data_IF_068007815645
#
_entry.id   IF_068007815645
#
_cell.length_a   1.000
_cell.length_b   1.000
_cell.length_c   1.000
_cell.angle_alpha   90.00
_cell.angle_beta   90.00
_cell.angle_gamma   90.00
#
_symmetry.space_group_name_H-M   'P 1'
#
loop_
_entity.id
_entity.type
_entity.pdbx_description
1 polymer ?
#
# COMPACT_ATOMS: atom_id res chain seq x y z
N UNK A 1 0.86 -1.58 -7.78
CA UNK A 1 1.95 -2.21 -8.10
C UNK A 1 3.13 -1.13 -7.70
N UNK A 2 4.02 -1.52 -7.17
CA UNK A 2 5.41 -0.87 -7.03
C UNK A 2 6.53 -1.56 -7.51
N UNK A 3 7.73 -1.20 -7.90
CA UNK A 3 8.98 -1.64 -8.52
C UNK A 3 10.22 -0.59 -7.54
N UNK A 4 9.81 -1.14 -6.28
CA UNK A 4 10.31 -0.32 -5.37
C UNK A 4 11.58 -1.38 -4.61
N UNK A 5 12.74 -1.41 -4.10
CA UNK A 5 13.98 -2.46 -3.79
C UNK A 5 13.45 -1.99 -2.14
N UNK A 6 13.32 -0.78 -1.88
CA UNK A 6 12.92 -0.78 -0.29
C UNK A 6 11.69 -1.28 0.18
N UNK A 7 10.85 -2.03 -0.58
CA UNK A 7 9.23 -3.22 -0.39
C UNK A 7 9.79 -4.20 0.31
N UNK A 8 11.15 -4.84 0.21
CA UNK A 8 11.50 -5.49 0.61
C UNK A 8 11.29 -5.78 2.01
N UNK A 9 10.84 -5.21 3.13
CA UNK A 9 11.09 -5.03 4.69
C UNK A 9 9.73 -4.57 4.95
N UNK A 10 8.75 -5.17 5.98
CA UNK A 10 8.02 -4.94 6.66
C UNK A 10 6.76 -5.48 6.04
N UNK A 11 5.61 -3.95 6.11
CA UNK A 11 4.61 -4.63 5.38
C UNK A 11 4.86 -3.72 3.57
N UNK A 12 5.89 -3.75 3.29
CA UNK A 12 6.00 -2.83 2.00
C UNK A 12 5.89 -1.14 2.26
N UNK A 13 5.81 -0.63 0.78
CA UNK A 13 5.66 0.46 1.19
C UNK A 13 4.23 1.19 1.21
N UNK A 14 3.67 2.02 2.57
CA UNK A 14 2.44 1.83 3.00
C UNK A 14 1.30 3.22 1.72
N UNK A 15 0.48 3.19 1.56
CA UNK A 15 -0.25 3.98 0.75
C UNK A 15 -0.36 4.70 1.33
N UNK A 16 -0.85 6.27 0.79
CA UNK A 16 -1.16 7.00 1.44
C UNK A 16 -2.63 7.26 1.23
N UNK A 17 -3.74 7.40 2.34
CA UNK A 17 -4.85 7.01 2.68
C UNK A 17 -5.60 8.36 2.72
N UNK A 18 -5.07 9.35 1.97
CA UNK A 18 -5.83 10.58 1.45
C UNK A 18 -6.64 10.65 0.42
N UNK A 19 -7.60 11.14 0.30
CA UNK A 19 -8.42 11.15 -1.22
C UNK A 19 -8.68 12.54 -1.79
N UNK A 20 -8.79 12.43 -3.05
CA UNK A 20 -9.08 13.55 -3.95
C UNK A 20 -8.36 14.91 -3.54
N UNK A 21 -9.01 16.05 -3.66
CA UNK A 21 -7.85 17.34 -3.24
C UNK A 21 -7.05 17.49 -2.29
N UNK A 22 -7.45 16.65 -0.73
CA UNK A 22 -7.00 16.09 0.30
C UNK A 22 -4.83 15.69 0.28
N UNK A 23 -4.98 14.46 -1.35
CA UNK A 23 -4.37 13.91 -1.75
C UNK A 23 -3.30 15.19 -2.48
N UNK A 24 -3.62 15.91 -3.14
CA UNK A 24 -3.10 16.79 -4.00
C UNK A 24 -2.86 18.56 -3.33
N UNK A 25 -3.20 18.04 -1.97
CA UNK A 25 -2.95 19.19 -1.49
C UNK A 25 -1.63 18.40 0.06
N UNK A 26 -1.09 17.14 -0.47
CA UNK A 26 0.37 16.53 0.43
C UNK A 26 -0.84 15.86 1.73
N UNK A 27 -1.52 15.51 1.35
CA UNK A 27 -2.13 14.55 2.36
C UNK A 27 -3.23 15.12 4.05
N UNK A 28 -3.28 16.80 3.45
CA UNK A 28 -3.77 17.40 4.40
C UNK A 28 -5.47 16.80 4.75
N UNK A 29 -5.73 16.12 5.96
CA UNK A 29 -7.29 15.75 5.77
C UNK A 29 -7.88 16.14 7.72
N UNK A 30 -6.52 16.03 8.60
CA UNK A 30 -7.53 15.94 9.59
C UNK A 30 -7.88 17.41 9.90
N UNK A 31 -7.38 18.70 9.64
CA UNK A 31 -8.21 19.58 9.97
C UNK A 31 -9.59 19.48 8.87
N UNK A 32 -9.37 19.20 7.93
CA UNK A 32 -10.23 19.62 6.39
C UNK A 32 -11.43 18.83 6.91
N UNK A 33 -12.97 20.16 6.74
CA UNK A 33 -14.19 19.66 6.66
C UNK A 33 -15.01 20.01 5.39
N UNK A 34 -15.51 19.60 4.55
CA UNK A 34 -15.62 19.79 3.49
C UNK A 34 -16.69 18.66 3.06
N UNK A 35 -18.11 19.52 2.72
CA UNK A 35 -19.44 18.53 2.11
C UNK A 35 -19.00 17.67 0.77
N UNK A 36 -18.22 18.22 -0.04
CA UNK A 36 -18.06 18.04 -1.43
C UNK A 36 -17.20 16.68 -1.79
N UNK A 37 -16.28 16.81 -0.53
CA UNK A 37 -15.13 15.73 -1.08
C UNK A 37 -15.42 14.47 0.46
N UNK A 38 -14.73 13.55 0.29
CA UNK A 38 -14.87 12.23 1.04
C UNK A 38 -13.22 12.49 1.92
N UNK A 39 -13.99 12.55 3.09
CA UNK A 39 -12.12 12.56 4.11
C UNK A 39 -12.11 11.55 5.61
N UNK A 40 -11.91 10.09 4.73
CA UNK A 40 -11.53 8.91 5.87
C UNK A 40 -10.65 9.33 6.74
N UNK A 41 -9.82 10.35 7.30
CA UNK A 41 -9.07 10.60 8.03
C UNK A 41 -9.54 11.04 8.64
N UNK A 42 -10.82 12.02 8.74
CA UNK A 42 -11.61 12.88 9.59
C UNK A 42 -12.76 12.27 9.43
N UNK A 43 -13.27 10.89 10.29
CA UNK A 43 -15.02 10.69 10.35
C UNK A 43 -15.62 12.16 10.78
N UNK A 44 -15.73 12.39 11.50
CA UNK A 44 -16.28 13.48 11.67
C UNK A 44 -16.89 14.81 10.95
N UNK A 45 -15.75 15.01 9.99
CA UNK A 45 -15.74 15.55 8.64
C UNK A 45 -16.98 15.06 7.93
N UNK A 46 -17.56 13.76 8.01
CA UNK A 46 -18.59 12.63 7.08
C UNK A 46 -19.64 14.05 7.56
N UNK A 47 -20.09 14.60 8.46
CA UNK A 47 -21.29 15.20 8.99
C UNK A 47 -21.72 16.83 8.18
N UNK A 48 -20.45 16.93 7.15
CA UNK A 48 -20.65 18.05 6.20
C UNK A 48 -21.30 17.97 5.10
N UNK A 49 -21.57 17.04 4.59
CA UNK A 49 -22.29 16.33 3.37
C UNK A 49 -23.88 16.98 3.66
N UNK A 50 -23.94 17.58 2.36
CA UNK A 50 -25.78 18.07 2.51
C UNK A 50 -26.57 17.31 2.66
N UNK A 51 -27.87 17.59 2.55
CA UNK A 51 -28.87 16.91 2.77
C UNK A 51 -29.53 16.15 1.28
N UNK A 52 -29.56 14.82 1.21
CA UNK A 52 -30.60 14.05 0.03
C UNK A 52 -29.22 14.01 -0.95
N UNK A 53 -27.53 14.05 -0.43
CA UNK A 53 -26.21 13.95 -1.34
C UNK A 53 -25.74 12.63 -1.37
N UNK A 54 -25.37 12.15 -2.24
CA UNK A 54 -25.04 10.88 -1.95
C UNK A 54 -23.45 11.15 -3.05
N UNK A 55 -22.36 10.95 -2.00
CA UNK A 55 -20.65 11.24 -3.00
C UNK A 55 -20.07 9.78 -3.10
N UNK A 56 -19.56 9.87 -4.37
CA UNK A 56 -18.67 8.50 -4.80
C UNK A 56 -17.62 9.23 -5.77
N UNK A 57 -16.56 8.71 -4.84
CA UNK A 57 -15.63 8.84 -5.07
C UNK A 57 -14.48 7.62 -5.45
N UNK A 58 -14.28 7.70 -7.02
CA UNK A 58 -12.48 6.76 -6.84
C UNK A 58 -11.22 7.47 -7.79
N UNK A 59 -10.64 6.71 -7.47
CA UNK A 59 -9.15 7.20 -7.82
C UNK A 59 -7.84 6.33 -8.31
N UNK A 60 -7.34 6.63 -9.27
CA UNK A 60 -7.01 5.92 -10.11
C UNK A 60 -5.08 6.61 -10.13
N UNK A 61 -3.79 6.10 -9.94
CA UNK A 61 -2.45 6.72 -10.06
C UNK A 61 -2.08 5.52 -10.97
N UNK A 62 -0.82 6.41 -11.93
CA UNK A 62 0.04 6.47 -13.08
C UNK A 62 1.41 6.83 -12.47
N UNK A 63 2.05 6.25 -12.07
CA UNK A 63 3.95 6.56 -11.66
C UNK A 63 4.76 6.18 -12.90
N UNK A 64 5.46 7.17 -13.31
CA UNK A 64 6.65 7.31 -14.46
C UNK A 64 7.50 7.44 -13.24
N UNK A 65 8.58 6.33 -12.84
CA UNK A 65 9.74 6.56 -11.89
C UNK A 65 11.03 6.43 -12.52
N UNK A 66 12.22 6.89 -12.75
CA UNK A 66 12.75 6.64 -12.84
C UNK A 66 13.86 6.42 -11.70
N UNK A 67 15.00 5.60 -12.22
CA UNK A 67 15.80 5.20 -11.48
C UNK A 67 17.09 4.81 -11.45
N UNK A 68 18.16 5.93 -11.46
CA UNK A 68 19.44 5.93 -11.48
C UNK A 68 20.32 5.36 -10.63
N UNK A 69 21.24 4.43 -10.63
CA UNK A 69 22.75 3.98 -9.46
C UNK A 69 23.65 3.15 -10.53
N UNK A 70 24.68 3.43 -9.67
CA UNK A 70 26.09 2.68 -10.50
C UNK A 70 26.15 2.93 -12.13
N UNK A 71 25.74 3.65 -12.61
CA UNK A 71 25.96 4.26 -14.40
C UNK A 71 24.43 3.77 -15.39
N UNK A 72 23.70 2.64 -14.33
CA UNK A 72 22.20 2.10 -15.03
C UNK A 72 21.59 3.20 -14.54
N UNK A 73 20.65 3.20 -15.56
CA UNK A 73 19.37 3.67 -15.79
C UNK A 73 18.12 3.25 -15.80
N UNK A 74 17.13 3.19 -15.06
CA UNK A 74 15.60 2.01 -15.78
C UNK A 74 14.61 3.22 -15.38
N UNK A 75 13.86 2.88 -16.81
CA UNK A 75 12.72 3.25 -16.02
C UNK A 75 11.42 2.42 -15.62
N UNK A 76 10.67 2.90 -14.55
CA UNK A 76 9.66 1.86 -14.22
C UNK A 76 8.67 2.41 -14.40
N UNK A 77 7.49 2.07 -15.36
CA UNK A 77 5.69 2.30 -14.95
C UNK A 77 5.28 1.61 -14.27
N UNK A 78 4.35 1.85 -13.42
CA UNK A 78 3.52 1.73 -12.54
C UNK A 78 1.99 1.99 -12.93
N UNK A 79 0.90 1.47 -12.76
CA UNK A 79 -0.52 1.87 -12.37
C UNK A 79 -1.62 1.42 -10.93
N UNK A 80 -1.93 1.85 -10.55
CA UNK A 80 -2.07 1.25 -9.29
C UNK A 80 -4.00 1.56 -8.95
N UNK A 81 -4.84 1.34 -8.29
CA UNK A 81 -5.90 1.68 -7.87
C UNK A 81 -5.21 2.52 -6.51
N UNK A 82 -5.90 3.43 -6.48
CA UNK A 82 -5.87 4.44 -5.05
C UNK A 82 -7.05 4.08 -4.18
N UNK A 83 -8.21 4.00 -4.27
CA UNK A 83 -9.27 3.96 -3.44
C UNK A 83 -10.80 4.23 -4.20
N UNK A 84 -11.48 3.57 -3.68
CA UNK A 84 -12.60 3.44 -4.34
C UNK A 84 -13.74 3.89 -2.79
N UNK A 85 -14.54 4.95 -2.94
CA UNK A 85 -15.54 5.39 -1.64
C UNK A 85 -17.07 6.03 -1.62
N UNK A 86 -17.71 5.57 -0.81
CA UNK A 86 -18.92 6.48 -1.02
C UNK A 86 -19.24 7.18 0.19
N UNK A 87 -19.85 8.19 0.40
CA UNK A 87 -20.53 8.92 1.40
C UNK A 87 -21.57 9.11 1.28
N UNK A 88 -22.92 8.97 2.42
CA UNK A 88 -24.17 9.53 2.42
C UNK A 88 -24.44 9.69 3.87
N UNK A 89 -25.66 10.51 3.52
CA UNK A 89 -26.63 11.01 5.41
C UNK A 89 -27.17 9.95 5.22
N UNK A 90 -27.38 9.38 6.61
CA UNK A 90 -28.71 8.26 7.08
C UNK A 90 -29.34 9.68 7.60
N UNK A 91 -29.38 10.54 8.66
CA UNK A 91 -30.16 11.38 9.40
C UNK A 91 -29.09 12.45 9.80
N UNK A 92 -30.23 13.63 9.57
CA UNK A 92 -30.05 15.11 9.38
C UNK A 92 -28.43 15.63 10.14
N UNK A 93 -27.96 14.47 11.41
CA UNK A 93 -27.18 14.44 11.81
C UNK A 93 -26.52 13.18 12.02
N UNK A 94 -26.40 12.43 11.35
CA UNK A 94 -25.59 11.13 10.99
C UNK A 94 -25.13 10.67 9.30
N UNK A 95 -23.88 10.85 9.46
CA UNK A 95 -23.73 10.30 8.29
C UNK A 95 -22.70 9.38 8.12
N UNK A 96 -22.69 8.32 6.84
CA UNK A 96 -21.38 7.01 6.95
C UNK A 96 -21.20 7.53 5.76
N UNK A 97 -19.80 6.84 5.62
CA UNK A 97 -19.01 6.67 4.86
C UNK A 97 -18.53 4.96 4.94
N UNK A 98 -18.10 4.72 3.63
CA UNK A 98 -17.69 3.30 3.48
C UNK A 98 -16.63 3.18 2.01
N UNK A 99 -15.07 2.82 2.42
CA UNK A 99 -14.75 2.62 1.13
C UNK A 99 -13.27 1.40 1.09
N UNK A 100 -12.70 1.19 0.00
CA UNK A 100 -11.63 0.55 -0.12
C UNK A 100 -10.25 0.58 -0.79
N UNK A 101 -9.25 0.83 -0.15
CA UNK A 101 -8.44 1.10 -0.69
C UNK A 101 -6.68 -0.13 -0.25
N UNK A 102 -5.97 0.14 -1.38
CA UNK A 102 -4.94 -0.16 -0.70
C UNK A 102 -4.29 0.01 0.73
N UNK A 103 -3.41 -0.50 1.32
CA UNK A 103 -3.04 0.06 2.59
C UNK A 103 -1.63 -0.12 2.66
N UNK A 104 -0.81 -1.19 1.98
CA UNK A 104 0.73 -1.40 1.63
C UNK A 104 0.44 -1.79 0.18
N UNK A 105 2.13 -1.99 -0.49
CA UNK A 105 2.22 -2.45 -1.27
C UNK A 105 3.68 -3.14 -1.51
N UNK A 106 3.96 -4.02 -1.70
CA UNK A 106 4.98 -4.60 -1.68
C UNK A 106 5.39 -5.42 -3.28
N UNK A 107 6.53 -4.88 -4.07
CA UNK A 107 7.01 -5.16 -5.35
C UNK A 107 8.33 -4.91 -5.24
N UNK A 108 9.14 -5.81 -5.82
CA UNK A 108 10.71 -6.15 -5.94
C UNK A 108 11.22 -7.02 -6.72
N UNK A 109 12.13 -6.53 -7.23
CA UNK A 109 13.57 -7.64 -8.37
C UNK A 109 14.58 -7.45 -8.05
N UNK A 110 15.11 -8.05 -7.42
CA UNK A 110 16.88 -7.74 -6.74
C UNK A 110 17.44 -8.95 -7.13
N UNK A 111 18.25 -8.67 -8.18
CA UNK A 111 19.49 -9.57 -8.57
C UNK A 111 21.04 -9.38 -8.16
N UNK A 112 21.61 -10.34 -7.40
CA UNK A 112 22.99 -10.40 -7.09
C UNK A 112 23.92 -11.31 -7.38
N UNK A 113 25.13 -11.04 -7.91
CA UNK A 113 25.95 -12.20 -8.50
C UNK A 113 27.42 -12.33 -7.32
N UNK A 114 27.75 -13.08 -6.29
CA UNK A 114 28.69 -12.99 -5.84
C UNK A 114 29.52 -14.25 -6.00
N UNK A 115 31.19 -14.44 -5.79
CA UNK A 115 31.99 -15.53 -5.97
C UNK A 115 32.20 -15.80 -4.70
N UNK A 116 31.37 -16.64 -4.43
CA UNK A 116 32.10 -17.82 -3.37
C UNK A 116 33.68 -18.55 -3.35
N UNK A 117 34.76 -18.74 -2.49
CA UNK A 117 35.75 -19.39 -2.38
C UNK A 117 35.50 -20.46 -1.28
N UNK A 118 36.16 -22.01 -1.76
CA UNK A 118 35.70 -22.94 -0.85
C UNK A 118 36.74 -23.31 -0.14
N UNK A 119 37.07 -23.00 1.54
CA UNK A 119 38.05 -22.55 2.07
C UNK A 119 38.95 -23.62 2.33
N UNK A 120 38.67 -25.13 1.94
CA UNK A 120 39.26 -26.20 1.71
C UNK A 120 40.02 -26.47 0.14
N UNK A 121 39.84 -26.25 -0.34
CA UNK A 121 40.15 -26.52 -2.33
C UNK A 121 41.12 -25.00 -3.01
N UNK A 122 40.42 -23.69 -2.03
CA UNK A 122 40.66 -22.52 -2.58
C UNK A 122 40.10 -22.07 -4.26
N UNK A 123 39.17 -23.35 -4.48
CA UNK A 123 38.14 -23.30 -5.72
C UNK A 123 37.06 -22.49 -5.81
N UNK A 124 36.73 -21.58 -6.91
CA UNK A 124 36.25 -20.49 -6.76
C UNK A 124 34.64 -20.79 -7.44
N UNK A 125 33.59 -20.32 -7.32
CA UNK A 125 32.10 -20.57 -7.71
C UNK A 125 31.53 -19.30 -7.25
N UNK A 126 30.73 -18.83 -8.87
CA UNK A 126 30.17 -17.82 -8.88
C UNK A 126 28.71 -18.12 -8.63
N UNK A 127 28.21 -17.34 -7.50
CA UNK A 127 26.24 -18.15 -7.48
C UNK A 127 25.95 -16.56 -7.66
N UNK A 128 24.78 -16.62 -8.18
CA UNK A 128 23.46 -15.64 -8.21
C UNK A 128 22.09 -15.88 -7.07
N UNK A 129 22.03 -14.81 -6.29
CA UNK A 129 20.89 -14.56 -5.32
C UNK A 129 20.11 -13.66 -6.03
N UNK A 130 18.17 -14.32 -6.46
CA UNK A 130 17.38 -13.49 -6.52
C UNK A 130 16.39 -13.54 -5.82
N UNK A 131 16.08 -12.34 -5.14
CA UNK A 131 15.13 -11.74 -4.31
C UNK A 131 13.92 -11.10 -5.14
N UNK A 132 12.95 -11.62 -5.16
CA UNK A 132 11.28 -11.49 -5.40
C UNK A 132 10.21 -10.94 -4.30
N UNK A 133 9.94 -10.00 -4.46
CA UNK A 133 8.34 -9.95 -3.59
C UNK A 133 7.31 -9.23 -4.33
N UNK A 134 6.26 -9.45 -3.91
CA UNK A 134 4.81 -9.55 -4.60
C UNK A 134 4.14 -9.25 -3.36
N UNK A 135 2.71 -8.41 -3.75
CA UNK A 135 1.57 -8.59 -2.73
C UNK A 135 1.05 -7.23 -2.25
N UNK A 136 0.96 -7.44 -0.93
CA UNK A 136 0.20 -5.88 -0.21
C UNK A 136 -0.73 -6.27 0.77
N UNK A 137 -1.39 -5.12 1.12
CA UNK A 137 -2.37 -4.81 2.42
C UNK A 137 -3.58 -4.59 1.71
N UNK A 138 -5.00 -4.64 1.60
CA UNK A 138 -5.95 -4.34 2.04
C UNK A 138 -6.57 -3.86 2.38
N UNK A 139 -7.51 -2.68 2.38
CA UNK A 139 -8.32 -1.99 3.86
C UNK A 139 -9.60 -1.46 3.11
N UNK A 140 -11.17 -2.00 3.71
CA UNK A 140 -12.29 -2.04 3.84
C UNK A 140 -12.13 -1.30 5.24
N UNK A 141 -13.07 -0.06 4.86
CA UNK A 141 -13.45 0.84 6.25
C UNK A 141 -14.91 1.09 6.18
N UNK A 142 -15.34 1.18 7.21
CA UNK A 142 -17.30 1.43 7.32
C UNK A 142 -16.77 2.82 8.45
N UNK A 143 -17.53 3.71 8.83
CA UNK A 143 -17.26 5.31 9.39
C UNK A 143 -18.57 5.70 9.52
N UNK A 144 -18.75 5.86 10.61
CA UNK A 144 -19.73 6.85 10.51
C UNK A 144 -19.30 7.98 11.78
N UNK A 145 -19.74 9.61 11.04
CA UNK A 145 -20.09 10.80 11.82
C UNK A 145 -21.28 11.18 12.40
N UNK A 146 -20.86 11.86 13.20
CA UNK A 146 -22.44 12.39 14.56
C UNK A 146 -22.38 13.55 15.04
N UNK A 147 -23.10 14.48 14.38
CA UNK A 147 -23.16 15.92 14.86
C UNK A 147 -24.05 15.98 16.10
N UNK A 148 -23.21 16.21 17.24
CA UNK A 148 -23.51 16.41 18.56
C UNK A 148 -24.37 17.59 18.99
N UNK A 149 -23.16 18.48 18.72
CA UNK A 149 -23.82 20.31 18.80
C UNK A 149 -23.69 21.14 17.34
N UNK A 150 -24.41 22.03 17.47
CA UNK A 150 -24.02 23.06 16.25
C UNK A 150 -22.36 22.98 15.93
N UNK A 151 -21.36 22.86 16.30
CA UNK A 151 -19.84 23.21 16.35
C UNK A 151 -19.73 21.99 16.82
N UNK A 152 -19.67 20.69 16.89
CA UNK A 152 -19.16 20.03 17.68
C UNK A 152 -20.10 18.58 16.48
N UNK A 153 -18.64 17.98 15.72
CA UNK A 153 -19.08 16.62 15.44
C UNK A 153 -18.05 15.59 15.82
N UNK A 154 -18.39 14.50 15.87
CA UNK A 154 -17.32 13.50 16.42
C UNK A 154 -17.89 12.22 15.31
N UNK A 155 -16.37 11.19 15.31
CA UNK A 155 -16.85 10.72 14.09
C UNK A 155 -15.91 9.03 14.83
N UNK A 156 -16.12 7.82 14.01
CA UNK A 156 -15.34 6.84 14.10
C UNK A 156 -15.43 6.05 13.30
N UNK A 157 -13.97 5.32 12.73
CA UNK A 157 -13.80 4.27 11.73
C UNK A 157 -13.49 3.39 11.96
N UNK A 158 -13.96 2.09 11.60
CA UNK A 158 -13.77 0.82 11.88
C UNK A 158 -13.44 0.02 10.19
N UNK A 159 -12.40 -0.60 10.77
CA UNK A 159 -11.73 -0.86 9.66
C UNK A 159 -11.18 -2.79 9.25
N UNK A 160 -11.07 -3.11 8.55
CA UNK A 160 -10.65 -4.75 8.26
C UNK A 160 -9.52 -4.56 7.14
N UNK A 161 -8.67 -5.31 7.78
CA UNK A 161 -7.20 -5.27 6.60
C UNK A 161 -6.87 -6.37 6.35
N UNK A 162 -6.75 -7.12 5.01
CA UNK A 162 -6.28 -8.28 4.44
C UNK A 162 -5.39 -8.39 3.30
N UNK A 163 -4.45 -9.57 3.49
CA UNK A 163 -3.93 -9.36 2.05
C UNK A 163 -2.53 -10.71 2.58
N UNK A 164 -1.71 -10.86 1.42
CA UNK A 164 -0.83 -11.66 1.65
C UNK A 164 0.77 -10.55 0.50
N UNK A 165 1.62 -10.99 1.63
CA UNK A 165 3.29 -10.78 1.03
C UNK A 165 3.90 -11.82 0.43
N UNK A 166 4.20 -12.50 -0.88
CA UNK A 166 4.64 -13.16 -1.46
C UNK A 166 6.63 -12.62 -1.51
N UNK A 167 7.23 -13.27 -0.35
CA UNK A 167 8.60 -13.34 -0.69
C UNK A 167 9.33 -14.27 -0.77
N UNK A 168 10.11 -14.06 -2.33
CA UNK A 168 10.66 -15.73 -2.67
C UNK A 168 12.43 -15.56 -2.65
N UNK A 169 13.09 -16.16 -2.42
CA UNK A 169 14.72 -16.03 -2.47
C UNK A 169 15.13 -17.53 -3.08
N UNK A 170 15.71 -17.02 -4.08
CA UNK A 170 16.42 -18.58 -4.76
C UNK A 170 18.22 -18.46 -5.43
N UNK A 171 18.66 -18.83 -5.37
CA UNK A 171 20.09 -19.24 -4.76
C UNK A 171 20.02 -19.91 -6.10
N UNK A 172 21.58 -19.75 -6.99
CA UNK A 172 21.45 -20.64 -8.17
C UNK A 172 23.13 -20.36 -8.65
N UNK A 173 23.88 -21.72 -8.99
CA UNK A 173 25.11 -21.70 -9.47
C UNK A 173 25.38 -21.59 -11.19
N UNK A 174 25.36 -20.61 -11.63
CA UNK A 174 25.33 -21.17 -13.05
C UNK A 174 26.75 -21.60 -13.89
N UNK A 175 27.90 -21.07 -12.82
CA UNK A 175 29.26 -22.13 -12.75
C UNK A 175 29.54 -23.86 -12.69
N UNK A 176 28.62 -24.21 -12.00
CA UNK A 176 28.81 -25.44 -11.42
C UNK A 176 27.72 -26.65 -11.70
N UNK A 177 27.91 -27.35 -12.71
CA UNK A 177 27.32 -28.57 -13.39
C UNK A 177 27.46 -29.70 -11.87
N UNK A 178 25.57 -30.00 -11.84
CA UNK A 178 25.22 -30.60 -11.05
C UNK A 178 25.15 -30.30 -9.43
N UNK A 179 25.16 -28.89 -9.30
CA UNK A 179 25.15 -27.78 -8.16
C UNK A 179 23.37 -27.77 -8.10
N UNK A 180 22.97 -28.01 -6.69
CA UNK A 180 21.52 -27.82 -6.37
C UNK A 180 20.91 -26.16 -6.22
N UNK A 181 19.62 -25.76 -6.79
CA UNK A 181 19.18 -24.69 -6.27
C UNK A 181 18.62 -24.54 -5.03
N UNK A 182 18.81 -23.53 -4.44
CA UNK A 182 18.11 -23.20 -3.67
C UNK A 182 16.95 -22.20 -3.77
N UNK A 183 15.54 -23.06 -3.17
CA UNK A 183 14.53 -21.79 -3.37
C UNK A 183 13.96 -21.69 -2.09
N UNK A 184 13.52 -20.58 -1.13
CA UNK A 184 13.22 -19.96 -0.56
C UNK A 184 12.10 -19.46 -0.34
N UNK A 185 10.31 -20.02 -0.10
CA UNK A 185 9.50 -18.82 -0.23
C UNK A 185 8.91 -18.53 0.92
N UNK A 186 8.43 -17.50 1.58
CA UNK A 186 8.13 -16.99 2.76
C UNK A 186 6.39 -16.71 2.27
N UNK A 187 5.35 -16.84 3.04
CA UNK A 187 4.19 -16.07 2.70
C UNK A 187 3.89 -15.55 4.10
N UNK A 188 3.57 -13.87 3.74
CA UNK A 188 3.24 -13.61 5.03
C UNK A 188 1.91 -12.88 4.89
N UNK A 189 0.80 -13.97 5.38
CA UNK A 189 -0.88 -13.58 4.81
C UNK A 189 -1.31 -12.82 6.84
N UNK A 190 -1.82 -11.58 6.13
CA UNK A 190 -2.41 -10.46 7.24
C UNK A 190 -3.97 -10.50 7.48
N UNK A 191 -4.60 -10.56 8.62
CA UNK A 191 -6.19 -9.98 8.44
C UNK A 191 -5.97 -9.39 10.12
N UNK A 192 -6.61 -8.66 10.08
CA UNK A 192 -6.65 -7.20 11.62
C UNK A 192 -7.79 -6.32 11.23
N UNK A 193 -8.39 -6.02 12.52
CA UNK A 193 -9.02 -4.93 12.62
C UNK A 193 -8.42 -3.99 13.37
N UNK A 194 -8.95 -2.69 12.80
CA UNK A 194 -8.48 -1.33 13.30
C UNK A 194 -10.03 0.01 13.41
N UNK A 195 -9.98 0.39 14.80
CA UNK A 195 -10.37 1.39 15.23
C UNK A 195 -10.31 2.95 15.44
N UNK A 196 -10.37 3.55 14.64
CA UNK A 196 -9.74 4.66 14.34
C UNK A 196 -11.13 6.03 15.29
#
# INVERSE_FOLDING_TARGET
NTNSPYTRYGYGDLSDQSFGNSKAMGGIAFGLRDGAQINPLNPASYTAIDSLTFIFEGGVSLQNMNISGGGVKLNAKNSSFDYLAMQFRLHPRIAMSIGLLPFSNVGYSVSDTQTATDPGTGATADYARNYTGDGGLHQLYAGLGVKVLKNLSVGVNASYFWGDINRTRVVYYPSVSGAYNYNHQSIASVSSYKLD
#
